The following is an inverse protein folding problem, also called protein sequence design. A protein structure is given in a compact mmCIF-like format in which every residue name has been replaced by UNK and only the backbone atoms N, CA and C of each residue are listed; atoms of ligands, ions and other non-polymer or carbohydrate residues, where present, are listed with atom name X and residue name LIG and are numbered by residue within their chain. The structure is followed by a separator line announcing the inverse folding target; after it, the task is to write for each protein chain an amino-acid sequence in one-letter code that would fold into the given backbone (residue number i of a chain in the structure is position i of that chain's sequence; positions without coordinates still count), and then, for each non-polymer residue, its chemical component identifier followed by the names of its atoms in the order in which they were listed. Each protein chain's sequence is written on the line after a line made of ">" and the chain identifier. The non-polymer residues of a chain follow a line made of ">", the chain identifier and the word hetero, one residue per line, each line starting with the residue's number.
data_IF_392809991720
#
_entry.id   IF_392809991720
#
_cell.length_a   1.000
_cell.length_b   1.000
_cell.length_c   1.000
_cell.angle_alpha   90.00
_cell.angle_beta   90.00
_cell.angle_gamma   90.00
#
_symmetry.space_group_name_H-M   'P 1'
#
loop_
_entity.id
_entity.type
_entity.pdbx_description
1 polymer ?
#
# COMPACT_ATOMS: atom_id res chain seq x y z
N UNK A 3 14.22 -6.88 -4.75
CA UNK A 3 14.46 -5.45 -4.34
C UNK A 3 13.70 -4.49 -5.27
N UNK A 4 12.49 -4.82 -5.64
CA UNK A 4 11.68 -3.95 -6.52
C UNK A 4 11.25 -2.67 -5.81
N UNK A 5 11.20 -2.70 -4.50
CA UNK A 5 10.79 -1.52 -3.67
C UNK A 5 9.28 -1.25 -3.82
N UNK A 6 8.82 -0.93 -5.01
CA UNK A 6 7.36 -0.65 -5.24
C UNK A 6 6.88 0.51 -4.36
N UNK A 7 6.99 1.71 -4.89
CA UNK A 7 6.55 2.93 -4.15
C UNK A 7 5.02 3.13 -4.22
N UNK A 8 4.26 2.07 -4.43
CA UNK A 8 2.77 2.21 -4.50
C UNK A 8 2.18 2.27 -3.08
N UNK A 9 2.10 3.45 -2.50
CA UNK A 9 1.52 3.58 -1.12
C UNK A 9 -0.01 3.39 -1.14
N UNK A 10 -0.63 3.44 -2.30
CA UNK A 10 -2.11 3.26 -2.37
C UNK A 10 -2.52 1.89 -1.80
N UNK A 11 -1.73 0.86 -2.01
CA UNK A 11 -2.09 -0.49 -1.46
C UNK A 11 -2.02 -0.48 0.07
N UNK A 12 -1.24 0.41 0.65
CA UNK A 12 -1.14 0.47 2.14
C UNK A 12 -2.29 1.31 2.71
N UNK A 13 -2.59 2.43 2.09
CA UNK A 13 -3.71 3.29 2.59
C UNK A 13 -5.06 2.61 2.34
N UNK A 14 -5.23 1.98 1.20
CA UNK A 14 -6.50 1.28 0.90
C UNK A 14 -6.70 0.13 1.91
N UNK A 15 -5.67 -0.63 2.18
CA UNK A 15 -5.78 -1.75 3.17
C UNK A 15 -5.97 -1.18 4.58
N UNK A 16 -5.41 -0.02 4.86
CA UNK A 16 -5.59 0.60 6.22
C UNK A 16 -7.08 0.87 6.46
N UNK A 17 -7.79 1.29 5.43
CA UNK A 17 -9.26 1.55 5.57
C UNK A 17 -10.01 0.21 5.57
N UNK A 18 -9.54 -0.73 4.78
CA UNK A 18 -10.20 -2.08 4.73
C UNK A 18 -10.09 -2.77 6.11
N UNK A 19 -8.95 -2.67 6.74
CA UNK A 19 -8.76 -3.29 8.09
C UNK A 19 -9.48 -2.47 9.16
#
# INVERSE_FOLDING_TARGET
>A
MAKISSPTETERCIESLIA
#
